data_IF_753630936029
#
_entry.id   IF_753630936029
#
_cell.length_a   1.000
_cell.length_b   1.000
_cell.length_c   1.000
_cell.angle_alpha   90.00
_cell.angle_beta   90.00
_cell.angle_gamma   90.00
#
_symmetry.space_group_name_H-M   'P 1'
#
loop_
_entity.id
_entity.type
_entity.pdbx_description
1 polymer ?
#
# COMPACT_ATOMS: atom_id res chain seq x y z
N UNK A 1 -1.08 10.31 18.32
CA UNK A 1 -2.22 10.25 17.13
C UNK A 1 -1.62 8.80 16.56
N UNK A 2 -2.26 7.94 16.49
CA UNK A 2 -2.48 6.66 15.50
C UNK A 2 -1.47 7.08 13.94
N UNK A 3 -0.67 6.24 13.60
CA UNK A 3 0.38 6.16 12.77
C UNK A 3 0.71 5.22 11.86
N UNK A 4 0.36 5.36 10.37
CA UNK A 4 0.43 4.11 9.82
C UNK A 4 1.61 4.32 8.64
N UNK A 5 2.99 3.64 8.40
CA UNK A 5 4.13 3.48 7.62
C UNK A 5 3.61 2.32 7.08
N UNK A 6 3.64 2.33 5.47
CA UNK A 6 3.36 1.10 4.74
C UNK A 6 4.73 1.61 3.63
N UNK A 7 4.83 0.83 2.65
CA UNK A 7 6.19 0.36 2.04
C UNK A 7 5.95 -0.67 1.07
N UNK A 8 5.98 -0.29 -0.11
CA UNK A 8 5.79 -1.34 -1.34
C UNK A 8 6.59 -1.71 -2.14
N UNK A 9 7.33 -3.00 -2.19
CA UNK A 9 8.36 -3.12 -3.07
C UNK A 9 8.03 -3.39 -4.25
N UNK A 10 8.39 -1.98 -5.35
CA UNK A 10 7.88 -1.88 -6.78
C UNK A 10 7.86 -3.22 -7.36
N UNK A 11 9.22 -4.17 -7.33
CA UNK A 11 9.48 -5.71 -7.91
C UNK A 11 8.29 -6.67 -7.50
N UNK A 12 8.45 -6.80 -6.09
CA UNK A 12 7.24 -7.70 -6.01
C UNK A 12 5.80 -7.13 -6.25
N UNK A 13 5.32 -5.90 -6.59
CA UNK A 13 4.20 -5.71 -6.94
C UNK A 13 3.69 -6.25 -8.27
N UNK A 14 4.90 -5.99 -9.36
CA UNK A 14 4.51 -6.53 -10.93
C UNK A 14 5.02 -8.18 -11.02
N UNK A 15 5.51 -8.80 -9.86
CA UNK A 15 5.97 -10.15 -10.29
C UNK A 15 7.09 -9.91 -11.48
N UNK A 16 7.60 -10.93 -12.19
CA UNK A 16 8.54 -11.48 -12.99
C UNK A 16 7.49 -10.61 -14.83
N UNK A 17 6.33 -10.05 -14.74
CA UNK A 17 6.10 -9.60 -15.67
C UNK A 17 7.13 -8.29 -16.76
N UNK A 18 7.81 -8.73 -17.56
CA UNK A 18 8.76 -7.56 -18.11
C UNK A 18 7.90 -6.26 -19.01
N UNK A 19 6.36 -6.69 -19.03
CA UNK A 19 5.88 -5.86 -19.96
C UNK A 19 5.83 -4.57 -18.95
N UNK A 20 5.19 -4.99 -17.88
CA UNK A 20 5.17 -3.98 -16.76
C UNK A 20 6.11 -3.03 -16.18
N UNK A 21 5.93 -1.54 -15.99
CA UNK A 21 7.14 -0.58 -15.38
C UNK A 21 6.36 -1.00 -13.39
N UNK A 22 7.48 -1.52 -13.15
CA UNK A 22 7.18 -1.72 -11.59
C UNK A 22 7.27 -0.30 -10.78
N UNK A 23 7.53 0.51 -10.81
CA UNK A 23 7.32 1.76 -10.20
C UNK A 23 6.44 2.66 -10.88
N UNK A 24 5.92 2.86 -12.38
CA UNK A 24 4.77 3.49 -11.77
C UNK A 24 3.74 2.86 -11.87
N UNK A 25 3.82 1.44 -11.99
CA UNK A 25 2.65 0.75 -11.32
C UNK A 25 2.56 0.52 -9.83
N UNK A 26 3.72 0.76 -8.94
CA UNK A 26 3.57 1.20 -7.93
C UNK A 26 3.04 2.40 -7.09
N UNK A 27 3.29 3.66 -7.72
CA UNK A 27 2.70 4.79 -8.09
C UNK A 27 1.67 4.59 -7.61
N UNK A 28 0.80 4.59 -8.97
CA UNK A 28 -0.27 3.74 -9.10
C UNK A 28 -1.31 3.61 -7.84
N UNK A 29 -0.80 2.32 -7.84
CA UNK A 29 -1.31 1.27 -6.36
C UNK A 29 -1.18 2.54 -4.94
N UNK A 30 -0.01 2.79 -4.49
CA UNK A 30 -0.39 3.79 -3.88
C UNK A 30 -1.03 5.41 -3.47
N UNK A 31 -1.17 5.38 -5.32
CA UNK A 31 -2.22 6.41 -5.08
C UNK A 31 -3.65 5.96 -5.23
N UNK A 32 -4.13 4.75 -5.31
CA UNK A 32 -5.08 4.52 -5.43
C UNK A 32 -5.17 3.83 -3.77
N UNK A 33 -4.07 3.11 -3.31
CA UNK A 33 -4.53 2.67 -1.78
C UNK A 33 -4.65 4.35 -0.53
N UNK A 34 -3.73 4.99 -0.92
CA UNK A 34 -4.07 6.17 -0.13
C UNK A 34 -5.24 6.44 0.14
N UNK A 35 -6.51 6.82 -0.37
CA UNK A 35 -7.72 6.98 -0.42
C UNK A 35 -8.39 5.88 0.26
N UNK A 36 -8.37 4.99 0.33
CA UNK A 36 -8.78 3.25 1.27
C UNK A 36 -8.08 3.29 2.23
N UNK A 37 -6.89 3.59 2.98
CA UNK A 37 -6.76 3.75 3.88
C UNK A 37 -7.38 4.77 4.60
N UNK A 38 -7.50 6.24 4.32
CA UNK A 38 -8.09 7.46 4.63
C UNK A 38 -9.26 7.39 5.09
N UNK A 39 -10.15 6.53 4.21
CA UNK A 39 -11.79 6.22 4.91
C UNK A 39 -11.78 5.01 5.84
N UNK A 40 -10.75 3.81 5.76
CA UNK A 40 -10.93 3.12 6.91
C UNK A 40 -10.30 3.59 8.37
N UNK A 41 -9.42 4.43 7.90
CA UNK A 41 -8.53 4.85 8.87
C UNK A 41 -8.75 6.58 9.46
N UNK A 42 -9.86 7.13 9.33
CA UNK A 42 -10.13 8.25 9.69
C UNK A 42 -9.00 9.20 10.66
N UNK A 43 -8.53 10.26 10.49
CA UNK A 43 -7.69 10.72 11.53
C UNK A 43 -5.93 10.31 11.77
N UNK A 44 -5.95 9.56 11.25
CA UNK A 44 -4.29 8.90 11.17
C UNK A 44 -4.01 9.60 10.45
N UNK A 45 -2.49 9.29 10.99
CA UNK A 45 -0.95 10.07 9.63
C UNK A 45 -0.71 8.85 8.79
N UNK A 46 -0.84 9.29 7.56
CA UNK A 46 -0.07 8.13 6.76
C UNK A 46 0.55 8.53 6.08
N UNK A 47 1.80 7.73 6.29
CA UNK A 47 3.09 7.49 5.19
C UNK A 47 3.29 6.70 4.31
N UNK A 48 2.99 6.73 3.44
CA UNK A 48 2.67 5.47 2.20
C UNK A 48 4.21 5.86 0.95
N UNK A 49 4.74 5.14 0.53
CA UNK A 49 5.89 5.24 -0.32
C UNK A 49 6.27 3.71 -0.91
N UNK A 50 7.19 4.09 -2.39
CA UNK A 50 7.95 3.01 -2.38
C UNK A 50 9.13 2.75 -2.24
N UNK A 51 9.39 1.53 -1.89
CA UNK A 51 10.43 1.27 -1.00
C UNK A 51 10.56 -0.40 -0.57
N UNK A 52 11.78 -0.89 0.36
CA UNK A 52 11.80 -2.73 1.11
C UNK A 52 10.38 -2.50 1.15
N UNK A 53 9.44 -3.78 1.11
CA UNK A 53 8.12 -4.14 1.73
C UNK A 53 8.69 -3.86 3.13
N UNK A 54 7.35 -2.72 3.97
CA UNK A 54 7.39 -2.62 5.33
C UNK A 54 5.85 -2.43 5.51
N UNK A 55 5.67 -2.70 6.86
CA UNK A 55 4.24 -2.11 7.17
C UNK A 55 4.44 -1.82 8.72
N UNK A 56 4.14 -1.31 9.07
CA UNK A 56 4.61 -0.70 10.79
C UNK A 56 3.44 0.34 11.23
N UNK A 57 2.49 -0.10 12.41
CA UNK A 57 1.39 0.69 13.11
C UNK A 57 1.78 1.03 14.36
N UNK A 58 1.84 2.46 14.68
CA UNK A 58 1.89 2.68 16.12
C UNK A 58 0.57 3.61 16.30
N UNK A 59 1.21 3.82 17.77
CA UNK A 59 0.10 5.03 18.95
C UNK A 59 -1.24 4.13 19.00
N UNK A 60 -1.80 2.30 19.09
CA UNK A 60 -2.15 1.91 19.00
C UNK A 60 -2.38 0.78 20.12
N UNK A 61 -3.35 0.55 21.06
CA UNK A 61 -3.08 -0.64 21.84
C UNK A 61 -3.25 -1.72 21.22
N UNK A 62 -3.77 -2.50 20.03
CA UNK A 62 -3.09 -3.56 19.49
C UNK A 62 -2.75 -3.36 17.60
N UNK A 63 -1.93 -3.00 17.85
CA UNK A 63 -1.14 -2.89 16.34
C UNK A 63 -1.10 -4.29 15.50
N UNK A 64 -0.97 -5.44 15.68
CA UNK A 64 -1.34 -6.56 15.09
C UNK A 64 -2.59 -6.48 14.41
N UNK A 65 -3.28 -6.42 14.89
CA UNK A 65 -4.96 -6.51 14.42
C UNK A 65 -5.17 -5.30 13.42
N UNK A 66 -4.67 -4.57 13.70
CA UNK A 66 -4.50 -3.05 12.64
C UNK A 66 -3.69 -3.13 11.45
N UNK A 67 -2.53 -3.60 11.64
CA UNK A 67 -1.69 -4.42 10.32
C UNK A 67 -2.46 -5.90 9.81
N UNK A 68 -3.00 -6.26 9.95
CA UNK A 68 -4.26 -6.97 9.45
C UNK A 68 -4.75 -6.50 8.37
N UNK A 69 -5.91 -5.78 8.92
CA UNK A 69 -7.12 -4.91 8.23
C UNK A 69 -6.11 -3.73 7.34
N UNK A 70 -5.20 -3.36 7.22
CA UNK A 70 -4.56 -2.46 6.42
C UNK A 70 -4.18 -3.54 5.35
N UNK A 71 -3.36 -4.63 5.95
CA UNK A 71 -3.52 -5.79 4.34
C UNK A 71 -4.27 -6.30 4.29
N UNK A 72 -5.62 -6.15 4.49
CA UNK A 72 -6.48 -6.67 4.10
C UNK A 72 -7.15 -5.47 2.56
N UNK A 73 -7.12 -3.88 3.41
CA UNK A 73 -7.23 -2.86 2.45
C UNK A 73 -6.09 -2.72 1.17
N UNK A 74 -4.96 -3.04 1.58
CA UNK A 74 -4.03 -2.93 0.36
C UNK A 74 -4.30 -3.85 -0.46
N UNK A 75 -4.77 -5.76 0.07
CA UNK A 75 -4.95 -6.44 -0.71
C UNK A 75 -6.32 -5.87 -2.01
N UNK A 76 -7.21 -5.57 -1.14
CA UNK A 76 -8.78 -5.02 -2.09
C UNK A 76 -8.32 -4.14 -3.26
N UNK A 77 -7.47 -2.98 -3.14
CA UNK A 77 -6.48 -2.35 -3.77
C UNK A 77 -5.77 -2.88 -4.69
N UNK A 78 -4.84 -4.02 -4.65
CA UNK A 78 -4.20 -4.62 -5.65
C UNK A 78 -5.09 -5.54 -6.61
N UNK A 79 -6.43 -5.71 -5.74
CA UNK A 79 -7.25 -6.59 -6.75
C UNK A 79 -8.20 -5.89 -7.80
N UNK A 80 -8.34 -4.29 -7.60
CA UNK A 80 -8.80 -3.67 -8.23
C UNK A 80 -8.55 -2.52 -9.38
N UNK A 81 -6.79 -2.68 -9.13
CA UNK A 81 -5.71 -1.78 -10.10
C UNK A 81 -5.45 -2.45 -11.10
N UNK A 82 -5.35 -1.55 -12.52
CA UNK A 82 -5.04 -1.57 -13.61
C UNK A 82 -3.39 -1.30 -13.58
N UNK A 83 -2.35 -2.12 -13.90
CA UNK A 83 -1.23 -2.51 -14.13
C UNK A 83 -0.88 -1.62 -15.45
N UNK A 84 0.53 -0.51 -15.20
CA UNK A 84 0.56 0.12 -16.21
C UNK A 84 1.69 -0.38 -16.93
N UNK A 85 1.33 -1.11 -18.36
CA UNK A 85 2.34 -1.37 -19.43
C UNK A 85 3.24 -0.46 -19.62
N UNK A 86 4.62 -1.07 -20.13
CA UNK A 86 5.13 -0.01 -21.31
C UNK A 86 5.02 0.16 -22.57
N UNK A 87 4.38 1.35 -23.43
CA UNK A 87 4.31 1.78 -24.40
C UNK A 87 5.40 1.67 -25.48
#
# INVERSE_FOLDING_TARGET
>A
MPALHYRIDPAKLVGTNAAVDPDASAARFLAELRPALERELPGWELDLGAGPAALRVEGVEDPATWALRVEGVARAVRHCGTWVVYE
#
